data_IF_062988365650
#
_entry.id   IF_062988365650
#
_cell.length_a   1.000
_cell.length_b   1.000
_cell.length_c   1.000
_cell.angle_alpha   90.00
_cell.angle_beta   90.00
_cell.angle_gamma   90.00
#
_symmetry.space_group_name_H-M   'P 1'
#
loop_
_entity.id
_entity.type
_entity.pdbx_description
1 polymer ?
#
# COMPACT_ATOMS: atom_id res chain seq x y z
N UNK A 1 22.73 4.45 5.03
CA UNK A 1 21.77 4.32 5.83
C UNK A 1 20.96 5.39 5.66
N UNK A 2 19.75 3.97 5.06
CA UNK A 2 18.32 5.04 4.88
C UNK A 2 17.53 4.47 6.22
N UNK A 3 17.47 5.40 7.00
CA UNK A 3 16.30 5.33 8.08
C UNK A 3 15.48 5.03 8.02
N UNK A 4 14.75 3.63 8.23
CA UNK A 4 13.10 2.90 8.60
C UNK A 4 12.58 4.23 9.39
N UNK A 5 11.62 5.45 8.54
CA UNK A 5 10.67 6.01 9.04
C UNK A 5 9.33 5.79 9.28
N UNK A 6 8.44 5.46 10.20
CA UNK A 6 7.80 5.84 10.75
C UNK A 6 6.90 6.91 11.30
N UNK A 7 5.98 7.73 10.49
CA UNK A 7 5.77 9.00 10.63
C UNK A 7 4.11 8.80 11.14
N UNK A 8 3.77 9.73 11.88
CA UNK A 8 2.36 9.78 12.23
C UNK A 8 1.69 11.03 11.01
N UNK A 9 0.49 11.23 10.66
CA UNK A 9 0.48 11.25 9.32
C UNK A 9 0.43 12.94 8.98
N UNK A 10 0.50 13.38 10.27
CA UNK A 10 0.43 14.74 10.31
C UNK A 10 2.41 15.38 10.10
N UNK A 11 3.38 14.88 10.52
CA UNK A 11 4.80 15.17 10.77
C UNK A 11 5.04 14.42 9.65
N UNK A 12 4.65 13.66 8.50
CA UNK A 12 5.31 12.99 7.41
C UNK A 12 5.73 14.48 7.19
N UNK A 13 7.04 14.73 6.11
CA UNK A 13 7.70 15.87 4.99
C UNK A 13 6.74 15.86 4.44
N UNK A 14 6.69 16.64 3.41
CA UNK A 14 6.31 16.68 2.03
C UNK A 14 7.35 16.00 0.71
N UNK A 15 6.36 14.46 0.64
CA UNK A 15 7.67 13.52 0.08
C UNK A 15 7.38 13.97 -1.64
N UNK A 16 6.45 14.12 -1.75
CA UNK A 16 5.73 14.43 -3.42
C UNK A 16 5.54 12.95 -4.18
N UNK A 17 4.95 12.82 -5.25
CA UNK A 17 4.61 11.33 -5.73
C UNK A 17 3.90 10.40 -5.15
N UNK A 18 4.00 9.05 -5.36
CA UNK A 18 2.88 7.92 -4.83
C UNK A 18 2.43 7.63 -3.29
N UNK A 19 2.16 7.62 -2.57
CA UNK A 19 1.58 6.74 -1.74
C UNK A 19 0.93 4.94 -2.14
N UNK A 20 1.42 4.53 -1.71
CA UNK A 20 1.25 2.80 -1.91
C UNK A 20 0.59 2.64 -0.40
N UNK A 21 -0.97 2.84 -0.95
CA UNK A 21 -1.65 1.82 -0.39
C UNK A 21 -1.63 0.28 -0.15
N UNK A 22 -1.39 -0.40 0.80
CA UNK A 22 -1.42 -2.30 0.44
C UNK A 22 -2.71 -2.38 1.32
N UNK A 23 -3.20 -3.57 0.54
CA UNK A 23 -4.47 -4.47 0.88
C UNK A 23 -4.92 -5.35 1.82
N UNK A 24 -5.96 -5.54 2.10
CA UNK A 24 -6.30 -5.75 3.62
C UNK A 24 -7.87 -6.76 3.51
N UNK A 25 -8.43 -6.89 2.47
CA UNK A 25 -9.52 -7.48 2.43
C UNK A 25 -10.70 -6.06 1.79
N UNK A 26 -11.59 -6.94 1.24
CA UNK A 26 -12.79 -6.75 0.96
C UNK A 26 -14.18 -7.43 1.29
N UNK A 27 -15.07 -6.72 1.35
CA UNK A 27 -16.43 -7.64 1.71
C UNK A 27 -17.02 -8.38 0.26
N UNK A 28 -18.10 -9.40 0.85
CA UNK A 28 -18.68 -9.99 -0.67
C UNK A 28 -19.62 -8.96 -1.69
N UNK A 29 -19.48 -7.58 -1.46
CA UNK A 29 -20.41 -6.84 -1.58
C UNK A 29 -19.31 -5.56 -2.55
N UNK A 30 -17.95 -6.06 -2.27
CA UNK A 30 -17.14 -5.38 -3.11
C UNK A 30 -16.72 -3.85 -2.51
N UNK A 31 -17.48 -3.78 -0.89
CA UNK A 31 -16.36 -2.35 -0.10
C UNK A 31 -15.40 -2.74 0.33
N UNK A 32 -14.40 -2.10 0.50
CA UNK A 32 -13.32 -2.20 1.24
C UNK A 32 -13.69 -2.73 3.02
N UNK A 33 -13.08 -3.49 3.20
CA UNK A 33 -12.99 -4.23 4.89
C UNK A 33 -12.75 -2.66 5.56
N UNK A 34 -12.94 -2.56 6.79
CA UNK A 34 -13.15 -1.60 7.64
C UNK A 34 -11.36 -1.62 7.95
N UNK A 35 -10.58 -2.27 8.08
CA UNK A 35 -8.88 -2.28 8.16
C UNK A 35 -8.72 -2.04 7.02
N UNK A 36 -9.24 -1.64 5.40
CA UNK A 36 -8.92 -1.70 4.02
C UNK A 36 -9.00 0.11 3.89
N UNK A 37 -10.34 0.50 4.29
CA UNK A 37 -10.83 1.79 4.64
C UNK A 37 -9.94 2.75 5.10
N UNK A 38 -9.52 2.03 6.55
CA UNK A 38 -8.75 2.86 7.71
C UNK A 38 -7.56 3.25 6.97
N UNK A 39 -6.90 2.59 6.38
CA UNK A 39 -5.64 2.81 5.15
C UNK A 39 -6.15 3.59 4.31
N UNK A 40 -7.24 3.21 3.82
CA UNK A 40 -7.00 4.70 2.53
C UNK A 40 -7.54 5.90 2.96
N UNK A 41 -8.28 5.91 4.42
CA UNK A 41 -8.35 7.50 5.08
C UNK A 41 -7.69 7.89 5.30
N UNK A 42 -6.14 7.27 5.53
CA UNK A 42 -5.29 7.72 6.02
C UNK A 42 -4.07 8.36 4.78
N UNK A 43 -4.41 7.51 3.61
CA UNK A 43 -3.71 7.93 2.69
C UNK A 43 -4.62 9.19 1.98
N UNK A 44 -5.97 9.65 1.59
CA UNK A 44 -6.10 10.64 1.57
C UNK A 44 -6.23 11.53 2.40
N UNK A 45 -5.92 11.35 3.37
CA UNK A 45 -5.46 12.36 4.20
C UNK A 45 -3.92 13.17 3.83
N UNK A 46 -2.95 12.67 3.37
CA UNK A 46 -1.42 12.59 3.26
C UNK A 46 -2.03 13.19 1.56
N UNK A 47 -2.67 12.57 1.18
CA UNK A 47 -3.47 13.35 0.01
C UNK A 47 -3.67 15.09 -0.25
N UNK A 48 -4.41 15.10 0.50
CA UNK A 48 -5.34 16.18 1.06
C UNK A 48 -4.62 17.13 1.33
N UNK A 49 -3.41 16.27 1.91
CA UNK A 49 -2.62 17.78 3.12
C UNK A 49 -1.05 18.20 2.00
N UNK A 50 -1.14 17.48 0.64
CA UNK A 50 -0.01 17.47 0.01
C UNK A 50 1.05 17.08 0.31
N UNK A 51 0.84 15.89 1.29
CA UNK A 51 2.12 15.09 1.41
C UNK A 51 2.72 14.28 -0.09
N UNK A 52 1.66 13.57 -0.27
CA UNK A 52 1.52 13.17 -1.78
C UNK A 52 0.79 13.25 -2.66
N UNK A 53 1.17 13.37 -3.74
CA UNK A 53 0.50 13.60 -5.27
C UNK A 53 -0.34 12.35 -5.66
N UNK A 54 -0.15 11.29 -5.71
CA UNK A 54 -1.25 10.46 -6.09
C UNK A 54 -1.12 8.37 -5.52
N UNK A 55 -2.05 8.20 -5.92
CA UNK A 55 -2.06 6.54 -5.00
C UNK A 55 -1.98 5.87 -6.06
N UNK A 56 -1.03 4.65 -5.38
CA UNK A 56 -0.92 3.72 -5.84
C UNK A 56 -1.51 2.39 -4.86
N UNK A 57 -2.45 2.08 -5.68
CA UNK A 57 -3.43 0.97 -4.63
C UNK A 57 -2.79 -0.62 -5.12
N UNK A 58 -2.21 -1.50 -4.50
CA UNK A 58 -1.80 -2.67 -4.65
C UNK A 58 -2.75 -3.37 -3.48
N UNK A 59 -3.09 -4.78 -4.26
CA UNK A 59 -4.16 -6.06 -3.54
C UNK A 59 -4.11 -7.09 -4.77
N UNK A 60 -5.01 -7.81 -4.68
CA UNK A 60 -5.24 -9.11 -4.99
C UNK A 60 -6.44 -9.00 -5.80
N UNK A 61 -6.20 -9.97 -7.02
CA UNK A 61 -7.54 -9.88 -7.94
C UNK A 61 -7.43 -11.07 -8.53
N UNK A 62 -7.09 -12.05 -8.10
CA UNK A 62 -6.91 -13.35 -8.31
C UNK A 62 -8.48 -14.08 -8.78
N UNK A 63 -9.71 -14.03 -8.08
CA UNK A 63 -10.96 -14.17 -8.20
C UNK A 63 -11.49 -13.54 -8.87
N UNK A 64 -12.31 -13.85 -9.86
CA UNK A 64 -13.43 -13.18 -10.81
C UNK A 64 -14.26 -11.89 -9.93
N UNK A 65 -14.86 -12.49 -8.72
CA UNK A 65 -15.45 -11.72 -7.68
C UNK A 65 -14.73 -10.90 -6.33
N UNK A 66 -13.20 -10.92 -7.15
CA UNK A 66 -12.45 -10.27 -5.87
C UNK A 66 -11.46 -9.49 -6.45
N UNK A 67 -11.87 -8.05 -6.37
CA UNK A 67 -10.89 -7.18 -7.29
C UNK A 67 -10.30 -5.86 -5.85
N UNK A 68 -9.55 -6.13 -5.15
CA UNK A 68 -9.25 -4.96 -3.81
C UNK A 68 -8.74 -4.03 -4.58
N UNK A 69 -7.95 -3.52 -5.40
CA UNK A 69 -7.24 -2.36 -6.33
C UNK A 69 -8.62 -1.41 -6.90
N UNK A 70 -9.81 -2.45 -7.18
CA UNK A 70 -10.85 -2.02 -8.20
C UNK A 70 -11.78 -1.15 -6.46
N UNK A 71 -11.86 -2.08 -5.89
CA UNK A 71 -12.92 -1.53 -4.43
C UNK A 71 -11.86 -0.10 -3.82
N UNK A 72 -10.57 -0.72 -3.64
CA UNK A 72 -9.86 0.88 -3.61
C UNK A 72 -9.83 1.95 -4.06
N UNK A 73 -10.29 1.60 -5.52
CA UNK A 73 -10.25 2.70 -6.93
C UNK A 73 -11.54 3.68 -6.58
N UNK A 74 -12.74 2.29 -6.60
CA UNK A 74 -14.16 3.19 -6.42
C UNK A 74 -14.32 3.79 -4.89
N UNK A 75 -13.35 3.65 -3.86
CA UNK A 75 -14.21 4.24 -3.00
C UNK A 75 -12.75 5.58 -2.85
N UNK A 76 -11.67 5.40 -3.34
CA UNK A 76 -11.40 7.06 -3.79
C UNK A 76 -11.76 7.71 -4.51
N UNK A 77 -12.59 7.36 -5.40
CA UNK A 77 -13.62 8.24 -6.26
C UNK A 77 -14.91 8.49 -5.96
N UNK A 78 -15.28 8.12 -5.30
CA UNK A 78 -16.72 8.54 -4.12
C UNK A 78 -15.94 9.38 -3.36
N UNK A 79 -14.97 9.47 -2.34
CA UNK A 79 -14.16 10.26 -1.63
C UNK A 79 -13.67 12.08 -2.75
N UNK A 80 -13.88 12.21 -4.08
CA UNK A 80 -13.68 13.09 -5.13
C UNK A 80 -12.56 12.92 -5.55
N UNK A 81 -11.03 11.88 -5.62
CA UNK A 81 -10.13 12.01 -5.66
C UNK A 81 -10.24 12.04 -7.48
N UNK A 82 -9.57 12.52 -7.99
CA UNK A 82 -9.67 12.44 -9.69
C UNK A 82 -9.11 11.00 -10.20
N UNK A 83 -9.74 10.23 -10.96
CA UNK A 83 -9.09 9.12 -11.46
C UNK A 83 -7.81 8.59 -12.04
N UNK A 84 -7.41 9.82 -12.45
CA UNK A 84 -6.38 10.54 -13.42
C UNK A 84 -5.28 10.90 -11.73
N UNK A 85 -5.40 10.36 -10.60
CA UNK A 85 -4.48 10.52 -9.40
C UNK A 85 -4.49 8.92 -8.43
N UNK A 86 -4.97 8.30 -9.35
CA UNK A 86 -5.34 6.57 -9.08
C UNK A 86 -4.88 5.60 -9.82
N UNK A 87 -3.75 5.04 -9.50
CA UNK A 87 -3.05 4.08 -10.15
C UNK A 87 -3.43 2.48 -9.75
N UNK A 88 -4.01 1.68 -10.70
CA UNK A 88 -4.12 0.21 -9.72
C UNK A 88 -3.17 -0.84 -9.88
N UNK A 89 -2.68 -1.26 -8.79
CA UNK A 89 -2.01 -2.80 -9.07
C UNK A 89 -2.78 -4.19 -8.62
N UNK A 90 -2.99 -4.86 -9.93
CA UNK A 90 -3.63 -5.77 -9.90
C UNK A 90 -2.75 -7.21 -9.55
N UNK A 91 -1.77 -6.95 -9.02
CA UNK A 91 -0.74 -8.10 -8.78
C UNK A 91 0.28 -8.15 -7.73
N UNK A 92 -0.51 -7.59 -6.58
CA UNK A 92 0.19 -7.18 -5.38
C UNK A 92 -0.52 -8.37 -3.94
N UNK A 93 -0.21 -8.96 -4.52
CA UNK A 93 -0.29 -10.80 -4.07
C UNK A 93 0.07 -11.26 -2.42
N UNK A 94 1.27 -10.24 -1.80
CA UNK A 94 1.98 -10.38 -0.68
C UNK A 94 2.88 -9.10 -0.87
N UNK A 95 2.84 -8.38 0.32
CA UNK A 95 3.40 -7.47 0.63
C UNK A 95 5.39 -6.93 -0.34
N UNK A 96 5.55 -8.44 -0.18
CA UNK A 96 6.75 -8.57 -1.38
C UNK A 96 6.48 -7.84 -2.63
N UNK A 97 5.55 -8.87 -3.64
CA UNK A 97 4.90 -8.45 -4.90
C UNK A 97 4.38 -6.83 -5.09
N UNK A 98 3.79 -6.29 -4.19
CA UNK A 98 3.41 -4.75 -3.76
C UNK A 98 4.67 -4.31 -3.81
N UNK A 99 5.53 -4.07 -3.04
CA UNK A 99 6.88 -3.41 -3.27
C UNK A 99 7.63 -3.62 -4.10
N UNK A 100 7.84 -4.93 -4.76
CA UNK A 100 8.67 -5.23 -5.66
C UNK A 100 7.92 -4.54 -7.23
N UNK A 101 6.66 -4.76 -7.29
CA UNK A 101 6.18 -3.97 -8.53
C UNK A 101 6.26 -2.78 -8.53
N UNK A 102 6.02 -1.54 -7.11
CA UNK A 102 5.95 -0.32 -7.08
C UNK A 102 7.05 0.28 -7.71
N UNK A 103 8.41 -0.65 -7.19
CA UNK A 103 9.93 -0.37 -7.57
C UNK A 103 9.85 -0.77 -9.66
N UNK A 104 9.33 -2.01 -9.74
CA UNK A 104 10.29 -2.16 -11.10
C UNK A 104 9.63 -2.07 -12.36
N UNK A 105 7.89 -2.26 -11.97
CA UNK A 105 6.86 -2.11 -12.81
C UNK A 105 6.20 -0.24 -12.49
N UNK A 106 6.18 0.29 -11.50
CA UNK A 106 5.49 1.47 -11.61
C UNK A 106 6.55 2.70 -11.31
N UNK A 107 8.24 2.36 -11.65
CA UNK A 107 9.33 3.26 -11.63
C UNK A 107 9.42 3.42 -10.41
N UNK A 108 9.11 3.36 -9.02
CA UNK A 108 9.19 4.02 -7.87
C UNK A 108 10.19 3.98 -7.42
N UNK A 109 11.21 4.97 -7.15
CA UNK A 109 12.30 4.34 -6.43
C UNK A 109 12.09 4.80 -4.81
N UNK A 110 11.19 6.12 -4.47
CA UNK A 110 10.40 6.55 -3.05
C UNK A 110 9.15 6.64 -3.26
N UNK A 111 8.70 6.21 -1.69
CA UNK A 111 7.25 5.66 -1.79
C UNK A 111 7.08 6.04 -0.30
N UNK A 112 5.06 6.92 -0.01
CA UNK A 112 4.87 6.47 0.87
C UNK A 112 3.74 5.39 1.37
N UNK A 113 4.44 4.63 1.85
CA UNK A 113 4.00 3.07 2.37
C UNK A 113 2.58 3.61 3.63
N UNK A 114 1.32 3.14 2.99
CA UNK A 114 0.31 3.21 4.06
C UNK A 114 0.09 1.67 4.49
N UNK A 115 -0.05 1.18 5.44
CA UNK A 115 -0.73 0.10 6.01
C UNK A 115 -1.31 0.02 7.37
N UNK A 116 -1.79 -1.23 7.66
CA UNK A 116 -2.31 -0.98 9.14
C UNK A 116 -0.82 -0.91 10.18
N UNK A 117 -0.92 -0.66 11.50
CA UNK A 117 0.17 -0.37 12.61
C UNK A 117 0.80 -1.66 12.54
N UNK A 118 0.29 -2.86 12.57
CA UNK A 118 0.40 -4.09 12.68
C UNK A 118 1.32 -4.56 12.00
N UNK A 119 1.18 -3.98 10.92
CA UNK A 119 1.82 -4.36 9.27
C UNK A 119 3.03 -3.33 8.90
N UNK A 120 3.08 -2.43 9.36
CA UNK A 120 4.05 -1.57 8.91
C UNK A 120 5.40 -2.13 8.98
N UNK A 121 5.94 -2.53 10.09
CA UNK A 121 7.24 -3.04 10.31
C UNK A 121 7.88 -3.82 9.54
N UNK A 122 6.95 -4.86 8.81
CA UNK A 122 6.96 -6.05 7.80
C UNK A 122 7.06 -5.14 6.61
N UNK A 123 6.36 -3.96 6.19
CA UNK A 123 6.44 -3.46 4.75
C UNK A 123 7.60 -2.70 4.94
N UNK A 124 8.19 -2.02 5.77
CA UNK A 124 9.15 -1.30 5.76
C UNK A 124 10.67 -2.27 5.55
N UNK A 125 10.40 -3.14 6.45
CA UNK A 125 11.58 -4.19 6.47
C UNK A 125 11.98 -4.45 5.01
N UNK A 126 11.06 -4.85 4.49
CA UNK A 126 10.86 -5.59 2.91
C UNK A 126 11.27 -4.23 2.11
N UNK A 127 11.13 -3.12 2.40
CA UNK A 127 11.41 -2.17 1.43
C UNK A 127 12.42 -1.49 1.53
N UNK A 128 13.15 -1.55 2.11
CA UNK A 128 14.92 -1.50 3.09
C UNK A 128 15.70 -2.79 2.66
N UNK A 129 15.31 -3.52 2.11
CA UNK A 129 16.19 -4.84 1.74
C UNK A 129 16.32 -4.68 0.01
N UNK A 130 14.75 -3.96 -0.21
CA UNK A 130 14.86 -4.14 -1.83
C UNK A 130 15.46 -2.86 -2.29
N UNK A 131 16.17 -1.66 -1.16
CA UNK A 131 16.56 -0.78 -2.02
C UNK A 131 15.89 0.45 -2.09
N UNK A 132 14.16 0.41 -1.73
CA UNK A 132 13.31 1.16 -1.90
C UNK A 132 13.26 1.99 -1.04
N UNK A 133 13.43 3.50 -1.10
CA UNK A 133 13.41 4.77 -0.31
C UNK A 133 11.98 4.84 0.70
N UNK A 134 11.76 4.31 1.55
CA UNK A 134 10.04 4.28 2.39
C UNK A 134 9.99 4.98 3.40
N UNK A 135 8.60 5.97 3.61
CA UNK A 135 8.33 6.59 4.87
C UNK A 135 6.95 5.69 4.73
N UNK A 136 6.81 4.97 6.27
CA UNK A 136 5.97 4.38 6.74
C UNK A 136 4.85 5.48 6.98
N UNK A 137 3.32 5.40 7.10
CA UNK A 137 2.39 5.82 7.77
C UNK A 137 1.83 4.69 8.43
N UNK A 138 1.31 4.33 9.85
CA UNK A 138 0.41 3.71 10.07
C UNK A 138 -0.96 4.32 10.16
N UNK A 139 -1.93 3.43 9.77
CA UNK A 139 -3.17 3.42 9.93
C UNK A 139 -3.35 2.68 11.05
N UNK A 140 -3.65 3.17 12.67
CA UNK A 140 -3.97 3.11 13.23
C UNK A 140 -5.55 2.28 13.52
N UNK A 141 -5.22 1.37 14.43
CA UNK A 141 -6.18 -0.05 14.63
C UNK A 141 -6.86 0.36 16.08
N UNK A 142 -6.37 1.06 16.69
CA UNK A 142 -6.79 1.53 17.88
C UNK A 142 -8.32 1.57 18.66
N UNK A 143 -9.06 2.08 17.87
CA UNK A 143 -10.53 1.56 17.96
C UNK A 143 -11.20 0.33 17.93
N UNK A 144 -10.16 -0.63 17.71
CA UNK A 144 -10.25 -2.08 17.54
C UNK A 144 -10.45 -2.51 18.76
N UNK A 145 -11.58 -3.90 19.12
CA UNK A 145 -11.42 -4.65 20.26
C UNK A 145 -10.23 -5.67 20.58
N UNK A 146 -9.62 -5.11 21.71
CA UNK A 146 -8.38 -5.59 22.36
C UNK A 146 -8.16 -6.99 21.71
N UNK A 147 -8.86 -7.95 21.34
CA UNK A 147 -8.72 -9.15 21.13
C UNK A 147 -9.04 -9.41 19.88
N UNK A 148 -9.46 -8.68 18.27
CA UNK A 148 -9.35 -8.46 17.36
C UNK A 148 -7.39 -7.90 17.32
N UNK A 149 -7.24 -7.27 17.93
CA UNK A 149 -5.89 -6.66 17.44
C UNK A 149 -5.01 -7.84 17.99
N UNK A 150 -4.89 -8.58 19.51
CA UNK A 150 -4.39 -9.57 19.57
C UNK A 150 -4.26 -10.53 18.42
N UNK A 151 -5.44 -11.20 17.67
CA UNK A 151 -5.44 -11.93 16.53
C UNK A 151 -4.92 -11.09 15.60
N UNK A 152 -5.03 -9.84 15.33
CA UNK A 152 -4.31 -9.39 14.07
C UNK A 152 -2.31 -9.80 14.21
N UNK A 153 -2.33 -8.59 15.32
CA UNK A 153 -0.84 -9.27 15.42
C UNK A 153 -0.33 -10.51 15.46
N UNK A 154 -0.89 -11.66 15.86
CA UNK A 154 -0.43 -12.59 16.18
C UNK A 154 -0.21 -13.63 14.72
N UNK A 155 -1.33 -13.11 13.37
CA UNK A 155 -0.80 -13.55 12.11
C UNK A 155 -0.30 -13.00 11.78
N UNK A 156 -0.04 -11.41 12.09
CA UNK A 156 1.24 -10.66 11.48
C UNK A 156 2.42 -11.23 12.00
N UNK A 157 2.79 -12.00 13.06
CA UNK A 157 4.02 -12.39 13.80
C UNK A 157 4.33 -13.25 12.55
N UNK A 158 3.96 -14.40 12.57
CA UNK A 158 3.62 -15.37 11.60
C UNK A 158 4.31 -14.88 10.25
N UNK A 159 3.29 -13.84 9.76
CA UNK A 159 3.64 -13.12 8.45
C UNK A 159 4.93 -12.58 8.50
N UNK A 160 5.69 -11.89 9.46
CA UNK A 160 7.20 -11.68 10.01
C UNK A 160 8.00 -12.42 9.74
N UNK A 161 8.00 -13.64 10.24
CA UNK A 161 9.03 -14.86 9.87
C UNK A 161 8.60 -15.31 8.69
N UNK A 162 7.52 -15.47 7.85
CA UNK A 162 8.20 -15.26 6.52
C UNK A 162 8.41 -14.21 5.68
N UNK A 163 8.02 -13.36 5.61
CA UNK A 163 8.66 -12.32 5.05
C UNK A 163 10.05 -12.19 5.56
N UNK A 164 11.12 -12.68 6.48
CA UNK A 164 12.50 -13.02 6.63
C UNK A 164 12.67 -13.71 5.72
N UNK A 165 11.96 -14.90 5.09
CA UNK A 165 11.80 -16.14 4.29
C UNK A 165 11.85 -15.43 2.99
N UNK A 166 11.16 -14.70 2.64
CA UNK A 166 11.10 -13.94 1.29
C UNK A 166 12.32 -12.71 0.81
N UNK A 167 12.27 -12.24 1.89
CA UNK A 167 13.65 -11.51 1.98
C UNK A 167 15.08 -11.87 1.44
N UNK A 168 15.05 -13.25 2.25
CA UNK A 168 16.17 -14.51 1.80
C UNK A 168 16.16 -15.06 -0.11
N UNK A 169 14.93 -15.61 0.29
CA UNK A 169 14.58 -16.26 -1.26
C UNK A 169 13.61 -15.58 -1.54
N UNK A 170 13.98 -14.40 -2.43
CA UNK A 170 13.02 -13.26 -2.99
C UNK A 170 11.91 -14.35 -4.27
N UNK A 171 10.90 -14.74 -3.86
CA UNK A 171 9.90 -15.49 -4.74
C UNK A 171 9.74 -14.54 -6.09
N UNK A 172 9.29 -15.26 -7.18
CA UNK A 172 9.08 -14.48 -8.24
C UNK A 172 8.03 -13.63 -8.23
N UNK A 173 7.99 -11.99 -8.06
CA UNK A 173 7.15 -11.21 -8.60
C UNK A 173 7.00 -11.55 -9.89
N UNK A 174 5.21 -11.59 -9.91
CA UNK A 174 4.56 -11.31 -11.18
C UNK A 174 4.66 -10.10 -11.93
N UNK A 175 5.40 -9.67 -12.72
CA UNK A 175 5.86 -8.34 -13.09
C UNK A 175 4.79 -7.66 -14.35
N UNK A 176 4.23 -8.84 -14.79
CA UNK A 176 2.33 -8.12 -15.82
C UNK A 176 2.23 -6.98 -16.53
N UNK A 177 1.28 -6.93 -16.63
CA UNK A 177 0.73 -5.43 -17.67
C UNK A 177 1.13 -4.23 -16.08
N UNK A 178 1.04 -3.08 -16.35
CA UNK A 178 0.44 -2.21 -15.36
C UNK A 178 -0.30 -1.17 -15.95
N UNK A 179 -0.83 -0.54 -14.96
CA UNK A 179 -1.80 0.98 -15.90
C UNK A 179 -0.69 2.30 -15.39
N UNK A 180 -1.01 3.26 -16.68
CA UNK A 180 -0.16 4.06 -16.57
C UNK A 180 0.10 5.15 -15.20
N UNK A 181 1.54 5.53 -15.10
CA UNK A 181 1.45 6.06 -14.04
C UNK A 181 1.18 7.78 -14.33
N UNK A 182 1.13 8.99 -13.85
CA UNK A 182 1.69 10.33 -13.89
C UNK A 182 2.60 10.76 -14.65
N UNK A 183 3.57 10.21 -14.66
CA UNK A 183 4.97 10.32 -15.21
C UNK A 183 4.43 9.65 -16.35
N UNK A 184 3.59 9.08 -17.14
CA UNK A 184 3.66 8.42 -18.69
C UNK A 184 2.38 9.42 -19.15
N UNK A 185 1.58 10.21 -18.27
CA UNK A 185 0.59 11.37 -19.06
C UNK A 185 1.42 12.63 -19.66
N UNK A 186 2.45 12.92 -19.20
CA UNK A 186 3.14 13.88 -19.19
C UNK A 186 3.77 13.66 -20.80
N UNK A 187 4.46 12.34 -21.08
CA UNK A 187 5.33 11.84 -22.62
C UNK A 187 4.47 11.91 -23.73
N UNK A 188 2.99 12.30 -23.60
CA UNK A 188 1.95 11.89 -24.82
C UNK A 188 1.86 12.87 -25.26
N UNK A 189 2.59 14.66 -25.14
CA UNK A 189 1.99 16.04 -25.67
C UNK A 189 2.78 15.78 -27.13
#
# INVERSE_FOLDING_TARGET
MHRLQTFPADRLPVVGGAVLVLGAGVYGDGEPTSILEGRLRTALELYRTGKVQWFLVSGDNRHATYNEPQAMRRWLIKQGIPLTHIVSDYAGLRTWDSLKRAQAVFGQKRVVIVTSDFHLPRALYLAERMGLEAWGVPASTDDRPRANRIRYWTREYIARHLALWDAWYPPDARLGPREPTPDDWNTTR
#
